data_IF_725261536740
#
_entry.id   IF_725261536740
#
_cell.length_a   1.000
_cell.length_b   1.000
_cell.length_c   1.000
_cell.angle_alpha   90.00
_cell.angle_beta   90.00
_cell.angle_gamma   90.00
#
_symmetry.space_group_name_H-M   'P 1'
#
loop_
_entity.id
_entity.type
_entity.pdbx_description
1 polymer ?
#
# COMPACT_ATOMS: atom_id res chain seq x y z
N UNK A 1 21.07 -13.22 24.81
CA UNK A 1 20.64 -12.59 23.19
C UNK A 1 19.59 -11.73 23.34
N UNK A 2 19.78 -10.39 22.98
CA UNK A 2 19.09 -9.43 23.48
C UNK A 2 17.84 -9.96 21.88
N UNK A 3 16.61 -9.55 22.60
CA UNK A 3 15.31 -9.59 22.22
C UNK A 3 14.91 -8.38 21.64
N UNK A 4 15.63 -7.59 20.55
CA UNK A 4 15.50 -6.40 19.75
C UNK A 4 14.09 -6.47 18.83
N UNK A 5 13.26 -7.32 19.73
CA UNK A 5 12.08 -6.55 18.87
C UNK A 5 11.25 -4.98 18.66
N UNK A 6 12.26 -4.69 17.76
CA UNK A 6 12.40 -3.07 17.83
C UNK A 6 10.96 -3.48 16.75
N UNK A 7 9.95 -2.21 17.50
CA UNK A 7 8.41 -2.02 17.00
C UNK A 7 8.61 -1.46 15.90
N UNK A 8 9.44 -1.84 14.35
CA UNK A 8 9.10 -1.25 13.32
C UNK A 8 8.27 -0.47 12.79
N UNK A 9 8.16 0.85 12.73
CA UNK A 9 7.16 1.89 12.83
C UNK A 9 7.04 1.73 10.91
N UNK A 10 5.72 1.64 10.61
CA UNK A 10 5.49 1.69 9.25
C UNK A 10 6.17 2.82 8.45
N UNK A 11 6.62 2.42 7.22
CA UNK A 11 7.16 3.68 6.16
C UNK A 11 6.02 4.40 5.88
N UNK A 12 6.65 5.72 5.54
CA UNK A 12 5.39 6.80 5.22
C UNK A 12 4.68 6.61 3.97
N UNK A 13 5.22 5.74 3.10
CA UNK A 13 4.02 5.16 2.27
C UNK A 13 2.89 4.39 2.46
N UNK A 14 3.17 3.56 3.50
CA UNK A 14 2.27 2.79 4.37
C UNK A 14 1.06 3.56 5.25
N UNK A 15 1.49 4.31 6.40
CA UNK A 15 1.06 5.45 7.06
C UNK A 15 0.31 6.91 5.73
N UNK A 16 0.70 6.62 5.07
CA UNK A 16 -0.11 7.59 3.99
C UNK A 16 -1.77 6.99 3.15
N UNK A 17 -1.69 5.68 3.22
CA UNK A 17 -2.58 4.40 3.07
C UNK A 17 -3.65 4.20 4.23
N UNK A 18 -4.76 5.24 4.15
CA UNK A 18 -5.61 4.49 5.50
C UNK A 18 -6.09 3.03 4.84
N UNK A 19 -5.62 2.74 4.01
CA UNK A 19 -6.57 1.56 3.48
C UNK A 19 -5.39 0.19 4.36
N UNK A 20 -3.86 0.72 3.94
CA UNK A 20 -2.98 -0.19 4.18
C UNK A 20 -3.00 -0.51 6.10
N UNK A 21 -2.95 0.79 6.51
CA UNK A 21 -2.90 1.24 8.08
C UNK A 21 -4.40 0.53 9.11
N UNK A 22 -5.03 0.24 7.93
CA UNK A 22 -6.90 -0.44 8.35
C UNK A 22 -6.31 -2.24 8.29
N UNK A 23 -5.53 -2.76 7.63
CA UNK A 23 -4.96 -3.99 7.98
C UNK A 23 -3.72 -4.02 8.77
N UNK A 24 -2.88 -2.98 8.63
CA UNK A 24 -2.17 -3.14 9.87
C UNK A 24 -2.85 -3.04 11.93
N UNK A 25 -3.38 -2.10 11.35
CA UNK A 25 -4.21 -2.19 13.06
C UNK A 25 -5.29 -3.54 13.16
N UNK A 26 -5.82 -4.21 12.30
CA UNK A 26 -6.12 -5.57 12.03
C UNK A 26 -5.33 -6.81 12.56
N UNK A 27 -4.35 -6.31 11.96
CA UNK A 27 -3.60 -7.66 12.09
C UNK A 27 -3.58 -8.61 11.04
N UNK A 28 -3.95 -8.05 9.78
CA UNK A 28 -4.64 -8.79 8.57
C UNK A 28 -3.39 -9.33 7.95
N UNK A 29 -2.01 -8.45 8.31
CA UNK A 29 -0.72 -8.83 7.72
C UNK A 29 0.47 -8.52 8.00
N UNK A 30 1.93 -8.52 8.11
CA UNK A 30 2.70 -8.29 8.58
C UNK A 30 3.29 -7.06 8.25
N UNK A 31 3.87 -6.42 8.83
CA UNK A 31 4.47 -4.82 8.80
C UNK A 31 5.22 -4.70 7.32
N UNK A 32 6.05 -5.81 6.95
CA UNK A 32 6.66 -6.47 5.78
C UNK A 32 5.80 -6.50 4.14
N UNK A 33 5.00 -7.38 4.12
CA UNK A 33 3.94 -7.38 3.69
C UNK A 33 3.12 -5.97 2.91
N UNK A 34 2.81 -5.46 4.04
CA UNK A 34 2.10 -4.02 3.87
C UNK A 34 3.12 -2.72 2.77
N UNK A 35 4.33 -3.05 3.20
CA UNK A 35 5.62 -2.38 2.41
C UNK A 35 5.79 -3.01 1.34
N UNK A 36 5.61 -4.17 0.82
CA UNK A 36 5.25 -4.88 -0.41
C UNK A 36 4.66 -4.39 -1.44
N UNK A 37 2.66 -4.44 -0.80
CA UNK A 37 2.10 -3.99 -1.55
C UNK A 37 2.08 -2.60 -1.78
N UNK A 38 2.40 -1.30 -0.71
CA UNK A 38 2.88 0.13 -0.89
C UNK A 38 3.64 0.35 -1.78
N UNK A 39 4.87 -0.37 -2.03
CA UNK A 39 6.09 0.12 -3.22
C UNK A 39 5.25 -0.82 -4.30
N UNK A 40 4.49 -1.43 -5.01
CA UNK A 40 3.54 -2.56 -5.72
C UNK A 40 3.02 -1.57 -6.16
N UNK A 41 2.09 -0.74 -5.42
CA UNK A 41 1.32 0.41 -5.72
C UNK A 41 2.00 1.96 -6.29
N UNK A 42 2.75 1.93 -5.55
CA UNK A 42 3.47 3.00 -6.06
C UNK A 42 4.05 2.82 -7.49
N UNK A 43 4.49 1.81 -7.71
CA UNK A 43 4.80 1.11 -9.58
C UNK A 43 3.75 1.20 -10.36
N UNK A 44 2.31 0.67 -9.91
CA UNK A 44 1.58 0.80 -11.05
C UNK A 44 0.96 1.85 -11.13
N UNK A 45 1.48 3.24 -10.32
CA UNK A 45 0.70 4.77 -10.44
C UNK A 45 1.86 5.31 -11.24
N UNK A 46 3.13 4.67 -11.20
CA UNK A 46 4.08 5.21 -12.50
C UNK A 46 3.90 4.47 -13.47
N UNK A 47 3.45 3.24 -13.40
CA UNK A 47 2.84 2.99 -14.54
C UNK A 47 1.85 3.66 -15.34
N UNK A 48 0.65 3.46 -14.95
CA UNK A 48 -0.88 3.89 -15.50
C UNK A 48 -1.16 5.43 -14.76
N UNK A 49 -0.48 6.37 -14.57
CA UNK A 49 -0.40 7.55 -13.86
C UNK A 49 -1.27 8.33 -15.51
N UNK A 50 -0.67 8.16 -16.55
CA UNK A 50 -0.39 8.79 -17.39
C UNK A 50 -1.90 8.63 -18.19
N UNK A 51 -2.15 7.31 -17.87
CA UNK A 51 -3.67 7.36 -19.19
C UNK A 51 -5.17 7.44 -18.14
N UNK A 52 -5.61 8.98 -19.19
CA UNK A 52 -6.65 9.30 -18.17
C UNK A 52 -7.83 8.44 -17.36
N UNK A 53 -8.10 7.55 -17.57
CA UNK A 53 -8.65 6.69 -17.02
C UNK A 53 -8.45 6.47 -15.68
N UNK A 54 -7.10 5.85 -15.54
CA UNK A 54 -6.92 5.44 -13.86
C UNK A 54 -6.75 6.76 -13.38
N UNK A 55 -6.12 7.97 -14.00
CA UNK A 55 -5.81 9.27 -13.22
C UNK A 55 -7.16 9.62 -12.52
N UNK A 56 -8.06 9.59 -13.48
CA UNK A 56 -9.43 10.01 -13.12
C UNK A 56 -9.65 9.57 -11.27
N UNK A 57 -9.77 8.08 -11.71
CA UNK A 57 -10.24 7.20 -10.73
C UNK A 57 -9.30 7.63 -9.28
N UNK A 58 -7.94 7.65 -9.64
CA UNK A 58 -6.75 8.01 -8.41
C UNK A 58 -7.02 9.36 -7.87
N UNK A 59 -7.47 10.45 -8.58
CA UNK A 59 -8.10 11.66 -8.41
C UNK A 59 -9.53 11.68 -7.49
N UNK A 60 -10.31 11.02 -7.35
CA UNK A 60 -11.03 10.78 -6.43
C UNK A 60 -11.31 9.89 -5.26
N UNK A 61 -10.21 9.36 -5.21
CA UNK A 61 -10.21 8.19 -4.17
C UNK A 61 -7.98 8.06 -3.71
N UNK A 62 -8.34 8.34 -2.90
CA UNK A 62 -6.47 8.48 -2.27
C UNK A 62 -5.82 7.35 -2.53
N UNK A 63 -6.80 5.90 -1.67
CA UNK A 63 -6.68 5.08 -1.83
C UNK A 63 -6.50 3.78 -2.94
N UNK A 64 -6.90 4.39 -3.85
CA UNK A 64 -7.18 3.81 -5.31
C UNK A 64 -6.18 2.85 -6.02
N UNK A 65 -4.84 3.12 -6.04
CA UNK A 65 -3.59 2.48 -6.67
C UNK A 65 -3.23 1.42 -5.41
N UNK A 66 -3.79 1.29 -3.72
CA UNK A 66 -3.42 -0.13 -3.14
C UNK A 66 -4.32 -0.71 -3.27
N UNK A 67 -5.79 -0.25 -3.60
CA UNK A 67 -7.03 -1.33 -3.75
C UNK A 67 -6.27 -1.94 -5.14
N UNK A 68 -6.55 -0.83 -6.23
CA UNK A 68 -6.08 -1.58 -7.45
C UNK A 68 -4.50 -2.77 -6.85
N UNK A 69 -4.02 -2.51 -6.96
CA UNK A 69 -2.71 -3.35 -6.59
C UNK A 69 -3.25 -4.73 -5.96
N UNK A 70 -4.25 -4.27 -4.80
CA UNK A 70 -4.48 -5.55 -3.71
C UNK A 70 -6.13 -6.06 -4.79
N UNK A 71 -6.46 -5.67 -5.73
CA UNK A 71 -7.62 -6.31 -6.66
C UNK A 71 -7.25 -7.65 -7.61
N UNK A 72 -5.71 -7.33 -8.27
CA UNK A 72 -5.27 -8.59 -8.92
C UNK A 72 -4.82 -9.64 -7.84
N UNK A 73 -5.75 -10.83 -8.48
CA UNK A 73 -5.03 -12.03 -8.04
C UNK A 73 -3.63 -12.18 -8.49
N UNK A 74 -2.64 -12.73 -7.67
CA UNK A 74 -1.23 -12.95 -7.83
C UNK A 74 -0.20 -12.11 -8.74
N UNK A 75 -0.12 -10.48 -8.23
CA UNK A 75 1.21 -9.90 -9.02
C UNK A 75 2.23 -9.71 -7.98
#
# INVERSE_FOLDING_TARGET
MSDTTSHLEPSELVKASPFLMSFLKARLYPLAELERRALGAQRLKEAYSCVPFYAQRAAKDPDYWNEFYASRPNW
#
